data_IF_480287254021
#
_entry.id   IF_480287254021
#
_cell.length_a   1.000
_cell.length_b   1.000
_cell.length_c   1.000
_cell.angle_alpha   90.00
_cell.angle_beta   90.00
_cell.angle_gamma   90.00
#
_symmetry.space_group_name_H-M   'P 1'
#
loop_
_entity.id
_entity.type
_entity.pdbx_description
1 polymer ?
#
# COMPACT_ATOMS: atom_id res chain seq x y z
N UNK A 1 37.87 41.86 -7.06
CA UNK A 1 37.34 41.15 -7.40
C UNK A 1 36.73 40.05 -6.70
N UNK A 2 38.07 39.55 -6.11
CA UNK A 2 37.76 37.81 -5.36
C UNK A 2 36.12 37.83 -4.21
N UNK A 3 36.13 38.77 -4.01
CA UNK A 3 35.14 38.28 -2.71
C UNK A 3 33.65 38.40 -3.22
N UNK A 4 33.62 38.74 -3.99
CA UNK A 4 31.94 38.96 -4.98
C UNK A 4 31.53 37.66 -5.44
N UNK A 5 32.31 36.91 -6.01
CA UNK A 5 32.31 35.13 -6.61
C UNK A 5 32.41 34.23 -5.58
N UNK A 6 32.61 34.15 -4.34
CA UNK A 6 32.90 33.63 -3.16
C UNK A 6 31.35 34.01 -2.58
N UNK A 7 30.87 35.21 -2.40
CA UNK A 7 29.69 35.34 -1.34
C UNK A 7 28.44 34.92 -2.30
N UNK A 8 28.44 34.92 -4.04
CA UNK A 8 27.65 34.47 -4.88
C UNK A 8 28.02 32.88 -4.39
N UNK A 9 29.12 32.13 -4.72
CA UNK A 9 29.04 30.64 -4.32
C UNK A 9 28.59 30.00 -2.90
N UNK A 10 28.60 31.05 -1.76
CA UNK A 10 28.02 30.68 -0.75
C UNK A 10 26.59 30.82 -0.69
N UNK A 11 25.68 31.96 -1.53
CA UNK A 11 24.37 32.28 -1.74
C UNK A 11 23.82 30.92 -2.43
N UNK A 12 24.91 29.89 -3.79
CA UNK A 12 24.45 28.88 -4.01
C UNK A 12 24.49 27.80 -3.53
N UNK A 13 25.25 27.94 -2.42
CA UNK A 13 24.96 26.72 -1.50
C UNK A 13 24.05 26.14 -0.79
N UNK A 14 23.35 27.57 0.01
CA UNK A 14 22.43 27.50 0.92
C UNK A 14 21.29 27.08 0.36
N UNK A 15 20.73 27.37 -0.79
CA UNK A 15 19.07 26.94 -1.61
C UNK A 15 19.43 25.57 -2.02
N UNK A 16 20.57 24.81 -1.53
CA UNK A 16 20.32 23.24 -2.31
C UNK A 16 20.40 22.11 -0.99
N UNK A 17 19.69 22.98 0.25
CA UNK A 17 19.07 21.69 1.28
C UNK A 17 17.69 22.20 1.10
N UNK A 18 16.98 21.83 -0.06
CA UNK A 18 15.28 21.48 0.05
C UNK A 18 15.52 20.05 0.25
N UNK A 19 14.94 20.20 1.36
CA UNK A 19 14.68 18.32 2.01
C UNK A 19 12.98 18.49 1.31
N UNK A 20 12.83 17.34 0.36
CA UNK A 20 11.59 16.45 -0.39
C UNK A 20 11.56 15.94 0.73
N UNK A 21 10.20 16.65 1.64
CA UNK A 21 10.01 15.33 2.27
C UNK A 21 8.67 14.53 1.66
N UNK A 22 9.55 13.78 0.84
CA UNK A 22 8.99 13.12 0.06
C UNK A 22 7.85 11.72 1.22
N UNK A 23 6.27 11.85 1.06
CA UNK A 23 5.26 11.28 1.89
C UNK A 23 5.25 9.65 0.11
N UNK A 24 6.17 8.95 1.18
CA UNK A 24 5.83 7.78 0.75
C UNK A 24 4.94 6.73 1.08
N UNK A 25 4.09 6.28 -0.08
CA UNK A 25 2.78 5.38 0.24
C UNK A 25 3.81 4.09 0.19
N UNK A 26 3.10 2.95 1.04
CA UNK A 26 3.65 1.75 1.13
C UNK A 26 3.43 1.00 0.01
N UNK A 27 4.23 0.53 -1.02
CA UNK A 27 3.26 -0.37 -2.22
C UNK A 27 3.79 -1.80 -2.23
N UNK A 28 2.77 -2.79 -2.70
CA UNK A 28 3.09 -4.23 -2.23
C UNK A 28 3.94 -4.57 -3.38
N UNK A 29 4.80 -5.79 -2.86
CA UNK A 29 5.95 -5.94 -3.72
C UNK A 29 6.02 -7.61 -3.96
N UNK A 30 6.27 -8.16 -4.94
CA UNK A 30 6.04 -9.89 -5.18
C UNK A 30 7.26 -9.93 -4.16
N UNK A 31 6.76 -11.43 -4.16
CA UNK A 31 7.24 -12.24 -2.94
C UNK A 31 8.17 -13.52 -3.40
N UNK A 32 8.62 -13.43 -4.37
CA UNK A 32 9.16 -14.65 -5.76
C UNK A 32 8.45 -15.93 -5.76
N UNK A 33 8.55 -16.66 -7.13
CA UNK A 33 7.86 -17.30 -7.72
C UNK A 33 6.75 -17.12 -8.51
N UNK A 34 6.00 -15.96 -7.85
CA UNK A 34 4.93 -15.89 -8.46
C UNK A 34 4.36 -13.85 -8.14
N UNK A 35 4.36 -13.58 -9.48
CA UNK A 35 4.63 -12.07 -9.20
C UNK A 35 3.47 -11.48 -8.66
N UNK A 36 2.12 -12.03 -9.07
CA UNK A 36 0.65 -11.95 -8.78
C UNK A 36 0.37 -12.40 -6.92
N UNK A 37 1.08 -12.88 -6.38
CA UNK A 37 1.62 -12.69 -4.69
C UNK A 37 2.37 -12.39 -4.45
N UNK A 38 1.48 -11.27 -3.74
CA UNK A 38 2.17 -9.81 -3.50
C UNK A 38 2.47 -9.81 -1.44
N UNK A 39 3.36 -9.15 -1.29
CA UNK A 39 3.23 -8.85 0.44
C UNK A 39 3.57 -7.21 0.38
N UNK A 40 3.32 -6.91 1.64
CA UNK A 40 3.26 -5.34 2.20
C UNK A 40 3.38 -5.78 3.56
N UNK A 41 4.63 -4.91 3.94
CA UNK A 41 4.79 -5.36 5.18
C UNK A 41 4.36 -3.94 6.01
N UNK A 42 3.06 -4.44 7.03
CA UNK A 42 2.32 -3.51 8.19
C UNK A 42 3.66 -2.12 8.55
N UNK A 43 3.06 -0.92 8.35
CA UNK A 43 3.69 0.06 9.08
C UNK A 43 2.31 1.15 9.82
N UNK A 44 2.23 1.21 11.28
CA UNK A 44 1.33 1.76 11.74
C UNK A 44 1.45 3.03 10.98
N UNK A 45 0.10 3.66 11.05
CA UNK A 45 -0.36 4.96 10.03
C UNK A 45 0.21 5.21 9.38
N UNK A 46 0.43 4.23 8.31
CA UNK A 46 1.00 4.41 6.74
C UNK A 46 -0.23 3.99 5.99
N UNK A 47 -0.26 5.12 4.91
CA UNK A 47 -1.42 4.97 3.79
C UNK A 47 -0.65 3.39 2.93
N UNK A 48 -1.54 2.62 2.39
CA UNK A 48 -1.14 1.26 1.47
C UNK A 48 -1.41 1.57 0.29
N UNK A 49 -0.72 1.99 -1.06
CA UNK A 49 -1.35 1.82 -2.06
C UNK A 49 -1.43 0.85 -2.54
N UNK A 50 -3.05 0.63 -3.09
CA UNK A 50 -3.61 -0.49 -3.44
C UNK A 50 -4.20 -0.23 -4.90
N UNK A 51 -3.66 -0.97 -6.08
CA UNK A 51 -4.14 -0.73 -7.68
C UNK A 51 -5.22 -2.11 -7.80
N UNK A 52 -5.86 -1.94 -8.39
CA UNK A 52 -7.30 -2.95 -8.53
C UNK A 52 -7.32 -3.25 -10.47
N UNK A 53 -7.88 -4.13 -10.76
CA UNK A 53 -7.64 -4.28 -11.93
C UNK A 53 -9.49 -4.94 -12.39
N UNK A 54 -9.72 -3.95 -13.73
CA UNK A 54 -10.62 -4.46 -14.53
C UNK A 54 -10.99 -5.56 -14.65
N UNK A 55 -12.15 -6.37 -14.28
CA UNK A 55 -12.09 -7.70 -14.58
C UNK A 55 -11.29 -9.34 -13.85
N UNK A 56 -10.22 -8.31 -13.00
CA UNK A 56 -9.75 -9.41 -11.59
C UNK A 56 -10.17 -8.91 -10.39
N UNK A 57 -10.03 -9.20 -9.72
CA UNK A 57 -10.19 -9.60 -8.30
C UNK A 57 -8.78 -9.88 -7.71
N UNK A 58 -8.53 -9.03 -6.51
CA UNK A 58 -7.68 -8.55 -5.55
C UNK A 58 -8.12 -9.63 -4.11
N UNK A 59 -7.36 -10.72 -3.48
CA UNK A 59 -7.35 -10.74 -2.17
C UNK A 59 -6.60 -9.87 -1.20
N UNK A 60 -6.95 -9.41 -0.12
CA UNK A 60 -6.19 -8.58 0.39
C UNK A 60 -6.51 -9.40 1.96
N UNK A 61 -5.46 -10.10 2.28
CA UNK A 61 -5.37 -10.89 3.45
C UNK A 61 -4.18 -10.16 4.51
N UNK A 62 -4.82 -10.22 5.94
CA UNK A 62 -4.46 -9.44 7.45
C UNK A 62 -4.22 -10.60 7.76
N UNK A 63 -3.50 -10.76 9.38
CA UNK A 63 -3.13 -11.96 10.33
C UNK A 63 -4.02 -12.69 10.36
N UNK A 64 -3.95 -14.06 11.04
CA UNK A 64 -4.66 -14.97 11.29
C UNK A 64 -5.44 -15.00 12.55
N UNK A 65 -5.25 -14.00 13.16
CA UNK A 65 -5.99 -13.38 13.95
C UNK A 65 -6.70 -12.33 14.33
N UNK A 66 -6.79 -11.87 13.11
CA UNK A 66 -7.21 -10.81 13.18
C UNK A 66 -8.57 -11.02 12.26
N UNK A 67 -10.00 -9.96 13.04
CA UNK A 67 -11.44 -10.32 12.13
C UNK A 67 -11.67 -8.92 12.08
N UNK A 68 -11.99 -8.62 10.66
CA UNK A 68 -12.76 -7.72 9.98
C UNK A 68 -14.14 -6.87 10.87
N UNK A 69 -13.97 -5.87 11.19
CA UNK A 69 -14.78 -5.40 12.26
C UNK A 69 -15.98 -3.88 11.43
N UNK A 70 -15.04 -3.37 10.62
CA UNK A 70 -15.76 -2.61 10.06
C UNK A 70 -14.67 -2.13 8.45
N UNK A 71 -15.41 -1.95 7.64
CA UNK A 71 -15.00 -1.18 6.46
C UNK A 71 -15.51 -0.23 5.80
N UNK A 72 -14.88 1.44 5.52
CA UNK A 72 -15.54 2.19 5.09
C UNK A 72 -14.26 2.93 3.55
N UNK A 73 -15.23 3.68 3.41
CA UNK A 73 -14.94 4.14 1.69
C UNK A 73 -15.18 5.44 1.35
N UNK A 74 -14.40 6.69 0.79
CA UNK A 74 -14.57 7.86 0.37
C UNK A 74 -15.78 7.63 -0.72
N UNK A 75 -15.62 6.66 -1.70
CA UNK A 75 -16.91 6.41 -3.16
C UNK A 75 -17.02 4.92 -2.67
N UNK A 76 -17.65 4.29 -2.65
CA UNK A 76 -17.68 2.69 -2.45
C UNK A 76 -18.08 2.52 -3.64
N UNK A 77 -19.33 2.91 -4.65
CA UNK A 77 -19.92 2.72 -5.54
C UNK A 77 -19.19 1.80 -6.46
N UNK A 78 -17.85 2.27 -7.32
CA UNK A 78 -17.19 1.89 -8.29
C UNK A 78 -16.57 0.79 -7.80
N UNK A 79 -16.34 0.01 -6.86
CA UNK A 79 -15.57 -0.84 -6.02
C UNK A 79 -17.25 -2.01 -5.23
N UNK A 80 -16.62 -2.98 -5.77
CA UNK A 80 -17.25 -4.39 -4.89
C UNK A 80 -16.36 -5.05 -3.90
N UNK A 81 -17.04 -4.98 -2.45
CA UNK A 81 -16.18 -5.63 -1.92
C UNK A 81 -17.06 -6.60 -0.92
N UNK A 82 -15.97 -7.57 -0.51
CA UNK A 82 -16.73 -8.97 0.23
C UNK A 82 -15.57 -8.97 1.57
N UNK A 83 -15.86 -8.54 2.66
CA UNK A 83 -15.14 -9.27 3.69
C UNK A 83 -15.79 -10.73 3.78
N UNK A 84 -14.54 -11.45 4.58
CA UNK A 84 -14.28 -13.02 4.78
C UNK A 84 -13.75 -13.02 5.42
N UNK A 85 -13.78 -13.00 7.23
CA UNK A 85 -13.00 -13.44 8.18
C UNK A 85 -11.73 -12.22 8.40
N UNK A 86 -10.34 -12.74 8.46
CA UNK A 86 -9.57 -11.84 8.04
C UNK A 86 -9.41 -11.40 6.19
N UNK A 87 -10.22 -12.00 5.61
CA UNK A 87 -9.39 -11.63 3.95
C UNK A 87 -10.71 -10.89 3.50
N UNK A 88 -10.29 -9.31 2.79
CA UNK A 88 -11.25 -8.71 1.68
C UNK A 88 -10.88 -9.63 0.48
N UNK A 89 -12.20 -9.57 -0.34
CA UNK A 89 -12.11 -9.41 -1.75
C UNK A 89 -12.59 -8.24 -2.28
N UNK A 90 -11.51 -7.81 -3.58
CA UNK A 90 -11.81 -6.31 -3.70
C UNK A 90 -11.71 -6.88 -5.61
N UNK A 91 -12.74 -6.07 -6.24
CA UNK A 91 -13.16 -5.69 -7.28
C UNK A 91 -13.28 -4.81 -7.89
N UNK A 92 -12.42 -3.80 -8.84
CA UNK A 92 -13.20 -2.44 -9.54
C UNK A 92 -14.45 -2.82 -10.55
N UNK A 93 -15.54 -1.84 -10.26
CA UNK A 93 -16.79 -2.59 -11.18
C UNK A 93 -16.93 -1.14 -12.47
N UNK A 94 -16.45 -0.63 -11.79
CA UNK A 94 -16.97 0.98 -12.58
C UNK A 94 -15.66 1.89 -12.53
N UNK A 95 -16.18 2.65 -13.92
CA UNK A 95 -14.47 4.00 -14.08
C UNK A 95 -14.38 4.75 -13.21
N UNK A 96 -12.82 5.45 -13.00
CA UNK A 96 -12.68 6.29 -12.09
C UNK A 96 -13.01 5.90 -10.81
N UNK A 97 -12.42 4.57 -10.61
CA UNK A 97 -12.78 4.16 -9.31
C UNK A 97 -11.42 4.53 -8.12
N UNK A 98 -11.11 5.77 -8.10
CA UNK A 98 -9.82 6.30 -7.11
C UNK A 98 -10.76 6.60 -6.02
N UNK A 99 -10.27 6.28 -4.81
CA UNK A 99 -10.58 6.75 -3.74
C UNK A 99 -9.90 6.20 -2.19
N UNK A 100 -10.50 6.72 -1.25
CA UNK A 100 -9.43 5.72 -0.27
C UNK A 100 -10.30 4.97 0.86
N UNK A 101 -10.03 3.77 1.40
CA UNK A 101 -10.43 2.67 2.57
C UNK A 101 -9.80 2.78 3.64
N UNK A 102 -10.67 2.74 4.49
CA UNK A 102 -10.33 2.50 5.84
C UNK A 102 -10.80 0.60 6.26
N UNK A 103 -9.99 0.14 6.77
CA UNK A 103 -10.29 -1.05 7.35
C UNK A 103 -10.16 -1.04 9.00
N UNK A 104 -10.84 -1.43 10.05
CA UNK A 104 -10.46 -1.39 11.10
C UNK A 104 -11.07 -3.17 11.66
N UNK A 105 -9.42 -3.96 11.65
CA UNK A 105 -9.96 -5.15 12.60
C UNK A 105 -10.15 -4.69 14.14
N UNK A 106 -9.99 -5.80 14.87
CA UNK A 106 -10.07 -6.18 16.55
C UNK A 106 -8.55 -5.73 16.99
N UNK A 107 -7.46 -5.66 15.97
CA UNK A 107 -6.18 -5.00 16.65
C UNK A 107 -5.68 -4.15 16.23
N UNK A 108 -6.26 -3.66 14.81
CA UNK A 108 -5.34 -2.85 14.13
C UNK A 108 -6.41 -1.84 13.38
N UNK A 109 -5.63 -0.67 12.36
CA UNK A 109 -5.96 -0.14 11.30
C UNK A 109 -5.91 0.19 10.14
N UNK A 110 -5.85 0.21 9.09
CA UNK A 110 -5.43 0.07 7.50
C UNK A 110 -6.01 1.45 6.64
N UNK A 111 -4.77 2.06 6.42
CA UNK A 111 -5.28 2.79 5.36
C UNK A 111 -4.76 2.62 4.15
N UNK A 112 -5.91 2.89 3.06
CA UNK A 112 -5.75 2.58 1.72
C UNK A 112 -5.99 3.38 0.48
N UNK A 113 -5.11 3.51 -0.37
CA UNK A 113 -5.13 5.07 -1.21
C UNK A 113 -5.57 3.73 -2.53
N UNK A 114 -6.71 3.88 -2.64
CA UNK A 114 -7.70 3.24 -3.91
C UNK A 114 -7.21 3.40 -5.18
N UNK A 115 -6.73 2.51 -6.13
CA UNK A 115 -6.94 3.36 -8.10
C UNK A 115 -7.10 1.85 -8.72
N UNK A 116 -8.07 2.28 -9.92
CA UNK A 116 -8.11 1.08 -10.72
C UNK A 116 -7.64 1.44 -12.33
N UNK A 117 -7.09 0.69 -12.64
CA UNK A 117 -6.88 0.51 -13.86
C UNK A 117 -7.11 -0.87 -14.78
N UNK A 118 -6.51 -0.77 -16.61
CA UNK A 118 -6.74 -2.10 -17.22
C UNK A 118 -5.45 -2.67 -16.95
N UNK A 119 -5.68 -4.05 -16.92
CA UNK A 119 -4.06 -4.69 -16.87
C UNK A 119 -3.51 -4.72 -18.46
N UNK A 120 -2.47 -4.73 -18.72
CA UNK A 120 -2.07 -4.65 -19.64
C UNK A 120 -1.87 -5.85 -20.28
N UNK A 121 -1.80 -6.64 -19.22
CA UNK A 121 -1.81 -8.24 -19.32
C UNK A 121 -1.72 -9.23 -18.39
N UNK A 122 -1.85 -10.05 -18.27
CA UNK A 122 -1.59 -11.52 -16.92
C UNK A 122 -0.62 -10.90 -16.61
N UNK A 123 0.56 -10.45 -17.02
CA UNK A 123 1.56 -10.58 -16.24
C UNK A 123 2.14 -8.79 -15.99
N UNK A 124 1.15 -8.40 -16.04
CA UNK A 124 0.89 -6.46 -15.36
C UNK A 124 1.61 -6.75 -14.02
N UNK A 125 3.13 -5.51 -14.01
CA UNK A 125 3.51 -5.83 -12.57
C UNK A 125 2.98 -5.50 -11.47
N UNK A 126 2.00 -4.76 -11.73
CA UNK A 126 0.92 -4.07 -10.75
C UNK A 126 -0.56 -5.32 -10.14
N UNK A 127 -0.09 -6.39 -11.21
CA UNK A 127 -1.46 -6.98 -10.81
C UNK A 127 -1.57 -7.81 -10.24
N UNK A 128 -2.15 -8.31 -8.79
CA UNK A 128 -2.26 -8.87 -7.69
C UNK A 128 -3.33 -9.54 -7.74
N UNK A 129 -3.08 -11.49 -7.28
CA UNK A 129 -3.94 -11.94 -6.90
C UNK A 129 -4.32 -11.94 -5.45
N UNK A 130 -3.27 -12.14 -4.83
CA UNK A 130 -3.65 -11.77 -3.09
C UNK A 130 -2.32 -11.20 -2.68
N UNK A 131 -2.57 -9.70 -1.63
CA UNK A 131 -1.80 -9.35 -0.98
C UNK A 131 -1.80 -9.22 0.63
N UNK A 132 -0.64 -10.09 0.69
CA UNK A 132 -0.51 -10.75 2.19
C UNK A 132 -0.33 -9.60 3.16
N UNK A 133 -0.22 -8.98 4.39
CA UNK A 133 0.14 -8.13 5.34
C UNK A 133 1.27 -8.93 5.79
N UNK A 134 2.74 -8.77 6.37
CA UNK A 134 3.51 -8.87 7.24
C UNK A 134 4.10 -8.18 8.07
N UNK A 135 4.00 -8.57 9.49
CA UNK A 135 4.17 -7.86 10.66
C UNK A 135 5.67 -8.10 11.31
N UNK A 136 6.11 -6.83 11.15
CA UNK A 136 7.63 -7.24 11.70
C UNK A 136 7.77 -7.57 13.21
N UNK A 137 6.77 -7.52 14.24
CA UNK A 137 6.75 -7.84 15.78
C UNK A 137 6.68 -9.38 15.40
N UNK A 138 6.34 -9.97 14.84
CA UNK A 138 5.69 -11.54 15.19
C UNK A 138 6.82 -12.51 14.55
N UNK A 139 8.09 -11.78 14.05
CA UNK A 139 9.03 -12.88 13.10
C UNK A 139 10.02 -12.57 14.57
N UNK A 140 9.93 -12.00 15.63
CA UNK A 140 10.71 -11.91 16.78
C UNK A 140 10.67 -13.40 18.16
N UNK A 141 8.99 -13.64 17.90
CA UNK A 141 9.16 -14.87 19.37
C UNK A 141 9.11 -16.26 18.79
N UNK A 142 9.65 -16.03 16.95
CA UNK A 142 9.98 -17.69 16.82
C UNK A 142 11.26 -18.31 16.98
N UNK A 143 12.30 -17.38 17.49
CA UNK A 143 13.26 -17.49 17.67
C UNK A 143 13.76 -18.11 19.38
N UNK A 144 12.94 -17.87 20.02
CA UNK A 144 13.09 -18.28 21.70
C UNK A 144 12.41 -19.61 22.25
N UNK A 145 12.09 -20.14 21.49
CA UNK A 145 12.00 -21.63 21.70
C UNK A 145 12.49 -22.65 21.21
N UNK A 146 13.93 -22.80 21.71
CA UNK A 146 14.50 -23.63 22.01
C UNK A 146 15.12 -24.48 23.24
#
# INVERSE_FOLDING_TARGET
MKNKYLKSLFAFLLFLNISICSNATVMPRSMGGEDRIKIINYVPNAVFRYIGHYYYQTIIEFSLDEEIQTITMGTPTPWQIVPAGNRIFLKPIEDDATTNMTVITNKRMYFFEMHAKNADSINDPDLAFIIKFVYPSETKDRKSVV
#
